data_IF_964162925199
#
_entry.id   IF_964162925199
#
_cell.length_a   1.000
_cell.length_b   1.000
_cell.length_c   1.000
_cell.angle_alpha   90.00
_cell.angle_beta   90.00
_cell.angle_gamma   90.00
#
_symmetry.space_group_name_H-M   'P 1'
#
loop_
_entity.id
_entity.type
_entity.pdbx_description
1 polymer ?
#
# COMPACT_ATOMS: atom_id res chain seq x y z
N UNK A 1 52.85 -35.46 8.39
CA UNK A 1 51.52 -35.05 7.53
C UNK A 1 50.60 -35.41 8.74
N UNK A 2 50.31 -36.62 9.35
CA UNK A 2 49.34 -37.46 10.44
C UNK A 2 49.40 -36.27 11.25
N UNK A 3 50.70 -36.38 12.22
CA UNK A 3 50.29 -35.58 13.20
C UNK A 3 50.23 -34.22 13.31
N UNK A 4 50.30 -33.51 12.35
CA UNK A 4 49.06 -32.11 12.37
C UNK A 4 48.15 -32.16 12.43
N UNK A 5 47.35 -33.34 11.47
CA UNK A 5 46.10 -33.31 11.53
C UNK A 5 45.67 -33.81 13.04
N UNK A 6 46.25 -34.48 13.61
CA UNK A 6 46.27 -34.66 15.18
C UNK A 6 45.66 -34.02 15.92
N UNK A 7 46.64 -33.05 15.64
CA UNK A 7 46.90 -31.54 16.77
C UNK A 7 45.58 -30.73 16.38
N UNK A 8 45.49 -30.73 15.37
CA UNK A 8 43.90 -29.87 14.86
C UNK A 8 42.70 -30.24 15.53
N UNK A 9 42.95 -31.75 15.60
CA UNK A 9 41.55 -32.39 16.00
C UNK A 9 41.84 -32.08 17.19
N UNK A 10 42.83 -32.06 18.39
CA UNK A 10 42.44 -32.00 19.61
C UNK A 10 42.30 -30.29 20.00
N UNK A 11 42.38 -29.51 19.48
CA UNK A 11 42.77 -28.06 19.23
C UNK A 11 41.61 -27.81 18.83
N UNK A 12 40.47 -28.44 18.32
CA UNK A 12 39.24 -28.57 18.04
C UNK A 12 38.34 -28.60 18.96
N UNK A 13 38.67 -29.93 20.05
CA UNK A 13 38.09 -30.12 21.35
C UNK A 13 38.27 -29.25 22.35
N UNK A 14 39.40 -29.07 22.72
CA UNK A 14 39.81 -28.01 23.67
C UNK A 14 39.04 -26.37 23.18
N UNK A 15 38.61 -26.34 22.15
CA UNK A 15 37.96 -24.87 21.71
C UNK A 15 36.85 -25.53 22.44
N UNK A 16 35.98 -26.64 21.79
CA UNK A 16 34.38 -27.11 22.13
C UNK A 16 34.38 -27.01 23.74
N UNK A 17 35.08 -26.93 24.42
CA UNK A 17 35.23 -27.52 25.79
C UNK A 17 35.04 -25.65 26.58
N UNK A 18 36.10 -25.03 26.03
CA UNK A 18 36.07 -23.79 26.91
C UNK A 18 35.33 -22.60 26.30
N UNK A 19 34.39 -23.21 25.04
CA UNK A 19 33.63 -22.39 24.92
C UNK A 19 31.74 -22.75 25.33
N UNK A 20 31.10 -23.11 26.33
CA UNK A 20 29.82 -23.58 26.29
C UNK A 20 29.12 -23.05 25.47
N UNK A 21 28.25 -23.89 24.37
CA UNK A 21 27.47 -22.90 23.31
C UNK A 21 26.47 -22.24 24.20
N UNK A 22 26.52 -20.93 24.07
CA UNK A 22 25.55 -20.36 24.73
C UNK A 22 24.10 -21.02 24.78
N UNK A 23 23.41 -20.28 26.04
CA UNK A 23 21.85 -20.55 26.22
C UNK A 23 21.13 -20.13 24.99
N UNK A 24 20.31 -20.54 24.55
CA UNK A 24 19.74 -20.18 23.51
C UNK A 24 18.67 -18.68 24.38
N UNK A 25 18.95 -17.76 23.48
CA UNK A 25 18.34 -16.63 24.62
C UNK A 25 16.67 -16.90 25.16
N UNK A 26 16.40 -17.92 24.49
CA UNK A 26 14.63 -18.15 24.59
C UNK A 26 14.63 -18.82 26.37
N UNK A 27 15.64 -19.35 26.62
CA UNK A 27 15.93 -19.82 28.21
C UNK A 27 16.35 -19.26 29.31
N UNK A 28 16.57 -18.03 29.29
CA UNK A 28 16.87 -17.29 30.36
C UNK A 28 15.91 -16.31 30.57
N UNK A 29 15.02 -15.80 29.79
CA UNK A 29 14.13 -15.15 29.90
C UNK A 29 13.24 -15.00 30.95
N UNK A 30 12.71 -16.10 31.48
CA UNK A 30 12.07 -16.90 32.39
C UNK A 30 12.99 -16.43 33.86
N UNK A 31 13.97 -16.85 34.09
CA UNK A 31 15.37 -16.46 34.77
C UNK A 31 15.20 -15.30 35.37
N UNK A 32 15.02 -13.99 34.33
CA UNK A 32 15.54 -12.75 34.40
C UNK A 32 14.07 -11.97 34.45
N UNK A 33 13.01 -12.11 34.41
CA UNK A 33 11.36 -11.70 34.58
C UNK A 33 11.04 -11.90 35.65
N UNK A 34 11.51 -13.43 36.39
CA UNK A 34 10.83 -13.83 37.64
C UNK A 34 9.51 -14.38 37.28
N UNK A 35 8.83 -14.25 36.15
CA UNK A 35 7.46 -14.51 36.13
C UNK A 35 7.41 -15.81 34.94
N UNK A 36 6.45 -17.17 35.59
CA UNK A 36 6.47 -18.12 34.62
C UNK A 36 5.19 -17.82 33.69
N UNK A 37 6.17 -18.48 32.47
CA UNK A 37 4.71 -18.29 31.16
C UNK A 37 3.14 -18.58 31.86
N UNK A 38 2.39 -17.97 32.07
CA UNK A 38 1.38 -17.99 31.73
C UNK A 38 1.10 -18.76 30.34
N UNK A 39 0.40 -20.44 30.40
CA UNK A 39 0.07 -21.16 29.79
C UNK A 39 -1.31 -20.70 28.83
N UNK A 40 -1.92 -20.00 29.16
CA UNK A 40 -3.42 -19.22 28.29
C UNK A 40 -3.74 -17.99 28.63
N UNK A 41 -3.46 -16.89 28.21
CA UNK A 41 -4.57 -15.67 28.77
C UNK A 41 -5.22 -16.04 27.61
N UNK A 42 -6.36 -16.57 28.01
CA UNK A 42 -7.71 -16.21 26.99
C UNK A 42 -8.85 -15.17 27.24
N UNK A 43 -7.59 -14.44 26.67
CA UNK A 43 -8.60 -12.97 26.87
C UNK A 43 -9.49 -13.02 25.40
N UNK A 44 -10.58 -12.67 25.22
CA UNK A 44 -11.87 -12.17 24.50
C UNK A 44 -11.36 -10.98 24.13
N UNK A 45 -10.68 -10.72 23.30
CA UNK A 45 -10.75 -9.23 22.58
C UNK A 45 -12.29 -8.70 22.45
N UNK A 46 -12.84 -7.40 22.79
CA UNK A 46 -13.83 -7.38 22.67
C UNK A 46 -14.05 -7.04 21.33
N UNK A 47 -14.36 -8.04 20.37
CA UNK A 47 -14.63 -7.79 18.88
C UNK A 47 -15.77 -7.16 18.75
N UNK A 48 -15.71 -5.81 17.83
CA UNK A 48 -16.60 -5.06 16.71
C UNK A 48 -17.11 -4.20 17.42
N UNK A 49 -17.05 -3.54 18.03
CA UNK A 49 -17.38 -1.68 18.10
C UNK A 49 -16.89 -0.63 17.23
N UNK A 50 -17.55 -1.09 15.91
CA UNK A 50 -17.12 -0.06 14.75
C UNK A 50 -17.44 1.45 15.29
N UNK A 51 -16.49 1.65 15.33
CA UNK A 51 -16.44 3.34 15.55
C UNK A 51 -16.55 4.06 14.22
N UNK A 52 -17.83 4.38 14.34
CA UNK A 52 -18.46 5.51 13.35
C UNK A 52 -17.27 6.95 13.58
N UNK A 53 -17.33 6.61 11.52
CA UNK A 53 -15.91 7.30 10.93
C UNK A 53 -14.47 6.88 11.07
N UNK A 54 -14.09 5.59 11.34
CA UNK A 54 -13.02 5.19 11.72
C UNK A 54 -12.68 4.59 9.72
N UNK A 55 -12.30 5.34 9.20
CA UNK A 55 -11.87 4.53 8.27
C UNK A 55 -10.76 3.83 7.97
N UNK A 56 -10.39 2.27 9.31
CA UNK A 56 -9.03 1.89 9.21
C UNK A 56 -9.36 0.62 8.71
N UNK A 57 -10.48 0.26 8.11
CA UNK A 57 -11.55 -0.97 7.55
C UNK A 57 -10.35 -1.04 6.15
N UNK A 58 -10.47 0.25 5.46
CA UNK A 58 -9.84 0.36 3.89
C UNK A 58 -8.59 1.10 4.20
N UNK A 59 -7.40 0.02 3.46
CA UNK A 59 -6.26 0.65 3.51
C UNK A 59 -6.20 1.75 2.88
N UNK A 60 -5.57 2.91 3.12
CA UNK A 60 -5.21 3.86 2.49
C UNK A 60 -4.19 3.86 1.51
N UNK A 61 -4.57 4.23 0.22
CA UNK A 61 -3.94 3.86 -1.07
C UNK A 61 -2.26 5.27 -1.06
N UNK A 62 -1.62 4.62 -1.55
CA UNK A 62 -0.53 5.66 -1.97
C UNK A 62 -0.92 6.61 -3.64
N UNK A 63 -0.13 7.72 -3.89
CA UNK A 63 -0.08 8.27 -4.97
C UNK A 63 0.11 7.31 -6.40
N UNK A 64 0.77 6.54 -5.70
CA UNK A 64 1.02 5.64 -6.93
C UNK A 64 -0.13 5.12 -7.56
N UNK A 65 -0.09 4.32 -6.31
CA UNK A 65 -1.21 3.05 -6.40
C UNK A 65 -2.34 3.76 -6.64
N UNK A 66 -2.94 5.04 -6.86
CA UNK A 66 -4.09 5.79 -7.03
C UNK A 66 -3.95 6.12 -8.70
N UNK A 67 -3.03 6.16 -9.32
CA UNK A 67 -1.93 6.54 -10.83
C UNK A 67 -2.53 4.85 -11.34
N UNK A 68 -2.04 3.90 -10.96
CA UNK A 68 -2.20 2.81 -11.75
C UNK A 68 -3.48 2.74 -11.93
N UNK A 69 -4.62 2.58 -10.50
CA UNK A 69 -5.68 2.35 -10.65
C UNK A 69 -6.28 2.99 -11.60
N UNK A 70 -6.32 4.15 -11.78
CA UNK A 70 -6.54 4.77 -12.65
C UNK A 70 -6.40 4.69 -13.97
N UNK A 71 -4.93 4.16 -14.47
CA UNK A 71 -4.68 4.10 -16.12
C UNK A 71 -5.42 2.51 -16.27
N UNK A 72 -5.74 1.84 -15.67
CA UNK A 72 -6.03 0.76 -15.29
C UNK A 72 -7.90 0.83 -15.76
N UNK A 73 -8.33 2.06 -15.93
CA UNK A 73 -9.65 1.90 -16.40
C UNK A 73 -9.38 2.01 -17.21
N UNK A 74 -10.89 1.07 -18.20
CA UNK A 74 -11.15 0.85 -19.85
C UNK A 74 -11.57 2.46 -20.05
N UNK A 75 -10.88 2.77 -21.56
CA UNK A 75 -11.09 4.31 -22.31
C UNK A 75 -12.41 3.49 -22.59
N UNK A 76 -13.56 4.74 -22.43
CA UNK A 76 -14.61 4.30 -23.22
C UNK A 76 -15.08 5.40 -24.46
N UNK A 77 -15.69 4.73 -25.66
CA UNK A 77 -15.88 5.52 -26.69
C UNK A 77 -16.66 6.74 -26.22
N UNK A 78 -16.25 7.72 -26.47
CA UNK A 78 -17.32 9.05 -26.52
C UNK A 78 -18.34 9.10 -27.73
N UNK A 79 -19.53 9.07 -27.57
CA UNK A 79 -20.32 8.75 -28.65
C UNK A 79 -20.70 10.23 -29.61
N UNK A 80 -20.43 11.12 -29.00
CA UNK A 80 -20.51 12.57 -29.69
C UNK A 80 -19.37 12.72 -30.83
N UNK A 81 -17.58 12.58 -30.22
CA UNK A 81 -16.93 12.23 -31.04
C UNK A 81 -16.02 11.60 -31.55
N UNK A 82 -16.69 9.94 -30.81
CA UNK A 82 -16.31 8.82 -31.54
C UNK A 82 -14.57 8.33 -30.81
N UNK A 83 -14.17 9.45 -30.30
CA UNK A 83 -12.60 9.41 -29.27
C UNK A 83 -12.78 8.59 -28.39
N UNK A 84 -11.82 7.55 -28.13
CA UNK A 84 -12.11 6.78 -26.98
C UNK A 84 -11.11 7.20 -25.16
N UNK A 85 -11.33 7.72 -24.84
CA UNK A 85 -10.80 9.16 -23.40
C UNK A 85 -11.79 8.71 -22.19
N UNK A 86 -11.02 8.95 -21.20
CA UNK A 86 -11.44 9.13 -19.76
C UNK A 86 -11.25 10.64 -19.42
N UNK A 87 -11.02 11.29 -20.25
CA UNK A 87 -11.33 13.00 -20.32
C UNK A 87 -12.30 13.55 -19.91
N UNK A 88 -13.23 12.90 -21.04
CA UNK A 88 -14.49 13.69 -21.02
C UNK A 88 -15.71 12.44 -21.07
N UNK A 89 -16.84 12.77 -21.05
CA UNK A 89 -18.45 12.13 -21.19
C UNK A 89 -19.06 12.58 -22.68
N UNK A 90 -19.99 12.09 -22.83
CA UNK A 90 -21.09 12.26 -24.00
C UNK A 90 -21.69 13.96 -23.63
N UNK A 91 -21.75 13.96 -22.06
CA UNK A 91 -22.31 15.70 -21.76
C UNK A 91 -21.56 16.63 -21.79
N UNK A 92 -20.31 16.29 -21.55
CA UNK A 92 -19.12 16.97 -21.17
C UNK A 92 -17.98 17.13 -22.66
N UNK A 93 -18.53 16.54 -23.84
CA UNK A 93 -17.80 16.39 -25.17
C UNK A 93 -16.95 17.52 -25.96
N UNK A 94 -16.13 18.32 -25.61
CA UNK A 94 -16.00 19.43 -26.55
C UNK A 94 -16.48 19.29 -28.09
N UNK A 95 -16.74 18.23 -28.73
CA UNK A 95 -17.42 18.33 -29.65
C UNK A 95 -19.29 18.61 -29.74
N UNK A 96 -18.60 18.21 -28.99
CA UNK A 96 -20.67 18.16 -28.30
C UNK A 96 -21.40 19.31 -29.09
N UNK A 97 -22.97 19.24 -29.12
CA UNK A 97 -23.99 20.31 -28.99
C UNK A 97 -23.54 21.20 -28.10
N UNK A 98 -23.58 20.71 -26.91
CA UNK A 98 -23.60 22.22 -25.91
C UNK A 98 -22.29 22.86 -26.05
N UNK A 99 -21.00 22.07 -26.01
CA UNK A 99 -19.49 22.63 -26.27
C UNK A 99 -19.17 23.58 -27.24
N UNK A 100 -19.70 23.76 -28.12
CA UNK A 100 -20.01 24.28 -29.43
C UNK A 100 -21.53 25.53 -29.80
N UNK A 101 -22.24 25.42 -28.83
CA UNK A 101 -23.34 26.25 -29.01
C UNK A 101 -23.26 27.40 -27.98
N UNK A 102 -22.47 27.09 -27.02
CA UNK A 102 -22.09 28.06 -25.76
C UNK A 102 -20.99 29.23 -26.25
N UNK A 103 -19.67 28.65 -26.86
CA UNK A 103 -18.94 29.98 -27.36
C UNK A 103 -19.75 30.65 -28.35
N UNK A 104 -20.66 30.10 -29.29
CA UNK A 104 -21.70 30.61 -30.52
C UNK A 104 -22.18 32.08 -30.10
N UNK A 105 -22.81 31.58 -28.84
CA UNK A 105 -23.75 32.19 -28.50
C UNK A 105 -23.19 33.64 -27.79
N UNK A 106 -21.83 33.30 -27.21
CA UNK A 106 -21.10 34.45 -26.31
C UNK A 106 -20.63 35.01 -27.28
N UNK A 107 -19.56 35.20 -28.54
CA UNK A 107 -19.36 35.43 -29.46
C UNK A 107 -20.75 36.64 -30.46
N UNK A 108 -22.02 36.01 -30.62
CA UNK A 108 -22.62 36.71 -30.74
C UNK A 108 -23.29 37.95 -30.00
N UNK A 109 -23.87 37.90 -28.64
CA UNK A 109 -23.75 38.95 -27.57
C UNK A 109 -22.23 39.78 -27.89
N UNK A 110 -21.25 39.17 -27.58
CA UNK A 110 -19.82 40.26 -27.88
C UNK A 110 -20.61 41.16 -29.07
N UNK A 111 -20.19 40.81 -29.98
CA UNK A 111 -20.35 41.51 -31.59
C UNK A 111 -21.51 42.38 -31.54
N UNK A 112 -22.86 41.88 -30.84
CA UNK A 112 -24.35 42.49 -30.77
C UNK A 112 -23.75 44.05 -30.01
N UNK A 113 -23.16 43.70 -28.12
CA UNK A 113 -22.31 45.30 -27.38
C UNK A 113 -21.23 45.31 -28.13
N UNK A 114 -20.47 45.22 -28.94
CA UNK A 114 -19.89 46.05 -30.16
C UNK A 114 -20.19 47.12 -31.18
N UNK A 115 -21.45 46.82 -31.63
CA UNK A 115 -21.98 47.35 -32.47
C UNK A 115 -23.32 48.37 -32.27
N UNK A 116 -23.03 48.78 -30.97
CA UNK A 116 -23.53 49.80 -29.75
C UNK A 116 -22.91 50.85 -29.26
#
# INVERSE_FOLDING_TARGET
MAEFVEQIRTLKKKVDIDVPNPPSKKDDMEKFIGVPKLKNIGGKNPSGAKNKGSTREVRRKSEKEKAIDASLKPKRKCRECGVCTNTHTKKTCPLGPTAIAAPKAKEEMRRMWSAY
#
